data_IF_484456794791
#
_entry.id   IF_484456794791
#
_cell.length_a   1.000
_cell.length_b   1.000
_cell.length_c   1.000
_cell.angle_alpha   90.00
_cell.angle_beta   90.00
_cell.angle_gamma   90.00
#
_symmetry.space_group_name_H-M   'P 1'
#
loop_
_entity.id
_entity.type
_entity.pdbx_description
1 polymer ?
#
# COMPACT_ATOMS: atom_id res chain seq x y z
N UNK A 1 -17.90 8.81 8.37
CA UNK A 1 -17.67 8.78 6.93
C UNK A 1 -16.59 9.31 6.36
N UNK A 2 -16.57 10.67 6.52
CA UNK A 2 -15.52 11.93 5.37
C UNK A 2 -14.11 11.54 6.62
N UNK A 3 -13.91 10.52 8.04
CA UNK A 3 -13.09 10.37 9.20
C UNK A 3 -12.50 9.21 8.01
N UNK A 4 -12.75 8.35 7.53
CA UNK A 4 -12.72 7.55 6.93
C UNK A 4 -12.35 7.59 5.19
N UNK A 5 -13.09 8.25 4.74
CA UNK A 5 -12.60 8.96 3.44
C UNK A 5 -11.60 9.51 3.21
N UNK A 6 -11.18 10.59 4.45
CA UNK A 6 -9.46 11.33 4.11
C UNK A 6 -8.51 10.54 3.74
N UNK A 7 -8.01 9.35 4.79
CA UNK A 7 -6.94 8.57 4.55
C UNK A 7 -6.74 7.98 3.02
N UNK A 8 -7.79 7.46 2.47
CA UNK A 8 -7.94 6.73 1.37
C UNK A 8 -7.85 7.68 0.07
N UNK A 9 -8.19 9.24 0.37
CA UNK A 9 -7.59 10.01 -0.79
C UNK A 9 -5.79 10.45 -0.43
N UNK A 10 -5.56 10.70 0.95
CA UNK A 10 -4.48 10.79 1.27
C UNK A 10 -3.61 9.57 0.31
N UNK A 11 -3.76 8.43 0.51
CA UNK A 11 -3.37 7.36 -0.05
C UNK A 11 -2.71 7.51 -1.24
N UNK A 12 -3.91 7.87 -2.47
CA UNK A 12 -3.27 8.11 -3.52
C UNK A 12 -2.42 9.38 -3.73
N UNK A 13 -2.16 10.01 -3.62
CA UNK A 13 -1.48 11.60 -2.96
C UNK A 13 0.38 11.46 -2.62
N UNK A 14 -0.06 10.50 -1.14
CA UNK A 14 1.07 10.26 -0.69
C UNK A 14 2.51 9.86 -1.10
N UNK A 15 1.63 8.79 -2.45
CA UNK A 15 3.15 7.89 -2.57
C UNK A 15 4.29 8.81 -3.89
N UNK A 16 3.43 9.67 -4.32
CA UNK A 16 4.22 10.66 -5.28
C UNK A 16 4.47 11.61 -4.60
N UNK A 17 4.33 12.27 -3.57
CA UNK A 17 4.53 13.67 -2.80
C UNK A 17 5.95 12.84 -1.90
N UNK A 18 5.56 11.54 -1.47
CA UNK A 18 6.98 11.25 -0.62
C UNK A 18 7.95 10.71 -2.02
N UNK A 19 7.76 10.34 -3.14
CA UNK A 19 9.06 9.53 -4.08
C UNK A 19 9.57 11.29 -4.46
N UNK A 20 8.63 12.70 -4.95
CA UNK A 20 9.09 14.02 -5.01
C UNK A 20 10.12 14.24 -3.79
N UNK A 21 9.73 14.29 -2.71
CA UNK A 21 10.09 14.49 -1.66
C UNK A 21 11.77 13.77 -1.35
N UNK A 22 11.42 12.47 -1.70
CA UNK A 22 12.63 12.03 -1.79
C UNK A 22 14.09 12.25 -2.48
N UNK A 23 13.45 12.88 -3.53
CA UNK A 23 14.31 13.58 -4.74
C UNK A 23 14.87 15.01 -4.50
N UNK A 24 13.97 15.44 -4.02
CA UNK A 24 14.76 16.99 -3.44
C UNK A 24 15.57 16.79 -2.22
N UNK A 25 14.89 16.03 -1.48
CA UNK A 25 15.89 15.69 0.26
C UNK A 25 17.05 15.18 -0.28
N UNK A 26 16.99 14.09 -1.51
CA UNK A 26 18.89 14.27 -1.98
C UNK A 26 19.47 14.56 -2.55
N UNK A 27 18.44 15.86 -3.39
CA UNK A 27 19.24 16.13 -4.61
C UNK A 27 19.52 15.70 -5.64
N UNK A 28 18.73 13.92 -5.89
CA UNK A 28 19.37 13.26 -6.76
C UNK A 28 18.11 11.88 -7.01
N UNK A 29 17.39 12.12 -8.44
CA UNK A 29 16.42 11.38 -8.59
C UNK A 29 16.64 9.51 -8.08
N UNK A 30 17.76 9.42 -8.28
CA UNK A 30 18.08 8.03 -7.44
C UNK A 30 17.95 7.96 -6.29
N UNK A 31 17.30 9.16 -5.29
CA UNK A 31 16.78 8.95 -3.59
C UNK A 31 15.12 8.37 -3.95
N UNK A 32 14.72 8.28 -4.67
CA UNK A 32 13.59 7.64 -4.62
C UNK A 32 13.64 6.09 -5.46
N UNK A 33 14.49 5.77 -5.90
CA UNK A 33 14.45 4.08 -5.95
C UNK A 33 14.86 2.86 -4.71
N UNK A 34 15.24 2.95 -3.70
CA UNK A 34 15.16 1.85 -2.69
C UNK A 34 13.46 2.60 -2.60
N UNK A 35 12.75 3.51 -2.58
CA UNK A 35 11.19 3.24 -2.11
C UNK A 35 10.60 2.79 -3.56
N UNK A 36 10.77 3.50 -4.69
CA UNK A 36 10.38 2.79 -5.58
C UNK A 36 10.28 0.99 -5.96
N UNK A 37 11.39 0.74 -5.66
CA UNK A 37 11.93 -0.79 -5.67
C UNK A 37 11.10 -1.39 -5.04
N UNK A 38 10.82 -1.37 -3.72
CA UNK A 38 10.33 -2.11 -2.74
C UNK A 38 8.77 -2.10 -2.78
N UNK A 39 8.44 -0.44 -2.97
CA UNK A 39 6.39 -0.65 -3.75
C UNK A 39 6.33 -1.38 -4.74
N UNK A 40 7.33 -1.62 -6.01
CA UNK A 40 6.77 -2.21 -6.85
C UNK A 40 7.12 -4.03 -6.68
N UNK A 41 7.96 -4.58 -5.45
CA UNK A 41 7.88 -5.77 -5.12
C UNK A 41 6.78 -6.11 -4.30
N UNK A 42 6.57 -5.06 -3.29
CA UNK A 42 5.07 -5.65 -2.52
C UNK A 42 3.91 -5.12 -3.32
N UNK A 43 3.78 -4.61 -5.00
CA UNK A 43 2.52 -4.21 -5.36
C UNK A 43 2.63 -5.69 -6.42
N UNK A 44 3.71 -6.03 -6.69
CA UNK A 44 4.11 -7.78 -8.04
C UNK A 44 3.79 -9.11 -6.93
N UNK A 45 4.09 -9.08 -5.54
CA UNK A 45 4.12 -9.93 -4.77
C UNK A 45 2.42 -9.65 -4.17
N UNK A 46 1.49 -8.89 -3.89
CA UNK A 46 0.54 -8.65 -3.34
C UNK A 46 -0.32 -9.37 -4.93
N UNK A 47 -0.03 -8.69 -5.78
CA UNK A 47 -0.97 -8.76 -7.23
C UNK A 47 -0.80 -10.56 -7.83
N UNK A 48 0.40 -11.38 -7.26
CA UNK A 48 0.32 -12.33 -7.11
C UNK A 48 -0.01 -13.46 -6.05
N UNK A 49 -0.13 -12.98 -5.15
CA UNK A 49 -1.19 -13.55 -3.93
C UNK A 49 -2.85 -13.30 -4.72
N UNK A 50 -3.23 -12.21 -4.74
CA UNK A 50 -4.84 -11.88 -4.81
C UNK A 50 -5.17 -12.83 -6.31
N UNK A 51 -4.28 -12.79 -7.45
CA UNK A 51 -4.31 -13.51 -8.09
C UNK A 51 -4.87 -15.07 -8.00
N UNK A 52 -3.79 -15.62 -7.30
CA UNK A 52 -3.83 -17.10 -6.87
C UNK A 52 -4.70 -17.44 -5.69
N UNK A 53 -5.05 -16.55 -5.10
CA UNK A 53 -5.84 -16.54 -4.16
C UNK A 53 -7.10 -15.04 -3.95
N UNK A 54 -7.89 -15.43 -4.80
CA UNK A 54 -8.87 -14.15 -4.36
C UNK A 54 -9.88 -14.08 -3.74
N UNK A 55 -9.54 -13.18 -2.04
CA UNK A 55 -10.04 -13.22 -1.15
C UNK A 55 -10.98 -11.97 -1.42
N UNK A 56 -13.10 -12.79 -0.52
CA UNK A 56 -13.51 -11.65 -0.78
C UNK A 56 -13.34 -10.76 0.70
N UNK A 57 -13.96 -9.34 -0.13
CA UNK A 57 -14.02 -8.57 0.92
C UNK A 57 -15.06 -8.63 1.78
N UNK A 58 -15.29 -7.55 2.65
CA UNK A 58 -16.63 -7.93 3.73
C UNK A 58 -17.98 -7.35 3.67
N UNK A 59 -17.73 -6.27 2.22
CA UNK A 59 -18.88 -6.06 1.36
C UNK A 59 -19.57 -7.00 1.05
N UNK A 60 -18.90 -8.03 0.16
CA UNK A 60 -19.27 -9.09 -0.10
C UNK A 60 -20.22 -9.87 0.53
N UNK A 61 -19.16 -10.44 1.64
CA UNK A 61 -19.58 -11.27 2.22
C UNK A 61 -21.25 -11.06 3.35
N UNK A 62 -21.49 -9.79 3.80
CA UNK A 62 -22.50 -9.18 4.24
C UNK A 62 -23.74 -9.17 2.97
N UNK A 63 -23.08 -8.70 1.73
CA UNK A 63 -24.23 -8.55 0.95
C UNK A 63 -24.74 -10.17 0.53
N UNK A 64 -24.01 -11.47 0.30
CA UNK A 64 -24.51 -12.55 0.02
C UNK A 64 -25.27 -13.10 1.34
N UNK A 65 -24.45 -12.88 2.78
CA UNK A 65 -25.45 -13.09 4.00
C UNK A 65 -27.26 -12.47 4.11
N UNK A 66 -27.03 -11.33 3.75
CA UNK A 66 -28.41 -10.22 3.52
C UNK A 66 -29.64 -11.11 2.77
N UNK A 67 -28.70 -11.07 1.44
CA UNK A 67 -29.44 -10.94 -0.40
C UNK A 67 -30.61 -12.33 0.00
N UNK A 68 -32.05 -12.10 -0.65
CA UNK A 68 -32.90 -13.49 -0.42
C UNK A 68 -32.32 -14.86 -1.08
N UNK A 69 -32.79 -15.74 -0.93
CA UNK A 69 -32.31 -16.91 -1.30
C UNK A 69 -32.59 -17.11 -2.61
N UNK A 70 -31.25 -17.93 -3.39
CA UNK A 70 -31.30 -17.70 -5.03
C UNK A 70 -30.98 -16.25 -6.06
N UNK A 71 -30.82 -15.31 -5.51
CA UNK A 71 -30.37 -14.28 -5.87
C UNK A 71 -29.03 -14.19 -6.75
N UNK A 72 -28.78 -13.77 -8.05
CA UNK A 72 -27.52 -13.99 -8.70
C UNK A 72 -26.62 -12.55 -8.17
N UNK A 73 -25.76 -12.95 -6.70
CA UNK A 73 -24.79 -11.05 -6.84
C UNK A 73 -24.10 -11.06 -7.60
N UNK A 74 -24.02 -10.23 -8.53
CA UNK A 74 -23.35 -9.14 -9.18
C UNK A 74 -21.66 -9.04 -8.39
N UNK A 75 -20.96 -9.57 -9.03
CA UNK A 75 -19.60 -9.27 -8.28
C UNK A 75 -18.83 -8.43 -8.63
N UNK A 76 -18.97 -6.86 -8.92
CA UNK A 76 -18.80 -6.01 -9.74
C UNK A 76 -18.22 -5.68 -8.34
N UNK A 77 -17.09 -4.65 -8.22
CA UNK A 77 -16.26 -4.49 -7.25
C UNK A 77 -17.38 -2.92 -6.83
N UNK A 78 -17.51 -2.75 -5.08
CA UNK A 78 -17.95 -2.09 -4.57
C UNK A 78 -17.31 -0.71 -3.94
N UNK A 79 -18.36 0.28 -3.49
CA UNK A 79 -17.65 1.44 -2.81
C UNK A 79 -18.02 1.46 -1.27
N UNK A 80 -18.53 0.07 -0.62
CA UNK A 80 -18.96 -0.27 0.22
C UNK A 80 -19.67 0.70 1.23
N UNK A 81 -19.35 1.36 2.42
CA UNK A 81 -19.35 2.10 3.13
C UNK A 81 -19.20 3.44 2.41
N UNK A 82 -18.53 3.99 1.57
CA UNK A 82 -18.58 5.26 0.66
C UNK A 82 -19.72 5.46 0.45
N UNK A 83 -21.09 4.52 -0.21
CA UNK A 83 -21.84 5.10 -0.69
C UNK A 83 -22.36 5.37 0.11
N UNK A 84 -22.74 5.99 1.42
CA UNK A 84 -23.10 6.93 2.51
C UNK A 84 -22.85 8.30 2.00
N UNK A 85 -21.37 8.54 1.67
CA UNK A 85 -20.77 9.91 1.42
C UNK A 85 -20.96 10.40 0.10
N UNK A 86 -21.01 9.55 -0.98
CA UNK A 86 -21.40 9.71 -2.15
C UNK A 86 -22.61 10.40 -2.45
N UNK A 87 -23.62 9.98 -1.79
CA UNK A 87 -25.05 10.08 -1.41
C UNK A 87 -25.02 11.67 -0.87
N UNK A 88 -24.53 12.01 0.18
CA UNK A 88 -24.31 13.18 1.35
C UNK A 88 -23.82 13.92 -0.11
N UNK A 89 -22.80 13.85 -0.94
CA UNK A 89 -22.06 14.88 -1.49
C UNK A 89 -23.08 14.81 -3.59
N UNK A 90 -24.07 14.47 -3.18
CA UNK A 90 -24.67 13.94 -4.20
C UNK A 90 -23.94 14.05 -5.77
N UNK A 91 -22.95 13.47 -5.39
CA UNK A 91 -21.84 12.71 -6.53
C UNK A 91 -21.44 11.19 -6.50
N UNK A 92 -21.52 10.59 -7.69
CA UNK A 92 -21.07 9.20 -7.66
C UNK A 92 -19.25 9.26 -7.80
N UNK A 93 -18.77 10.07 -6.20
CA UNK A 93 -17.17 9.71 -6.75
C UNK A 93 -16.53 8.47 -6.35
N UNK A 94 -16.71 7.82 -4.98
CA UNK A 94 -16.34 6.84 -4.65
C UNK A 94 -16.60 5.50 -5.74
N UNK A 95 -18.16 5.92 -5.70
CA UNK A 95 -18.85 4.51 -6.92
C UNK A 95 -17.69 4.20 -8.48
N UNK A 96 -17.29 5.72 -8.46
CA UNK A 96 -16.64 6.02 -9.99
C UNK A 96 -15.22 5.19 -9.97
N UNK A 97 -14.51 5.64 -8.59
CA UNK A 97 -13.27 4.85 -8.28
C UNK A 97 -13.09 3.67 -8.41
N UNK A 98 -14.38 2.77 -7.44
CA UNK A 98 -14.64 1.36 -7.53
C UNK A 98 -15.16 0.85 -8.34
N UNK A 99 -15.72 1.03 -9.38
CA UNK A 99 -16.34 0.26 -10.34
C UNK A 99 -15.41 0.12 -11.76
N UNK A 100 -13.93 1.47 -11.75
CA UNK A 100 -13.37 1.55 -12.73
C UNK A 100 -12.19 0.32 -11.96
N UNK A 101 -12.38 -0.10 -11.25
CA UNK A 101 -11.24 -1.61 -10.45
C UNK A 101 -11.60 -2.99 -11.03
N UNK A 102 -10.36 -3.65 -11.69
CA UNK A 102 -10.62 -4.66 -12.71
C UNK A 102 -10.69 -6.03 -11.97
N UNK A 103 -10.42 -5.81 -10.39
CA UNK A 103 -10.62 -6.77 -9.73
C UNK A 103 -11.58 -6.48 -8.52
N UNK A 104 -12.54 -7.81 -8.87
CA UNK A 104 -13.97 -7.43 -7.29
C UNK A 104 -13.18 -8.10 -5.97
N UNK A 105 -12.42 -8.68 -6.24
CA UNK A 105 -12.26 -9.43 -5.13
C UNK A 105 -10.33 -9.65 -4.79
N UNK A 106 -9.82 -8.97 -3.72
CA UNK A 106 -8.24 -8.97 -3.71
C UNK A 106 -8.11 -8.50 -1.95
N UNK A 107 -9.12 -9.06 -1.57
CA UNK A 107 -9.03 -8.42 0.35
C UNK A 107 -7.37 -8.52 0.51
N UNK A 108 -7.37 -9.72 0.46
CA UNK A 108 -6.05 -9.87 0.99
C UNK A 108 -4.24 -10.07 -0.18
N UNK A 109 -3.17 -9.47 0.58
CA UNK A 109 -3.14 -8.76 1.26
C UNK A 109 -3.40 -7.13 1.22
N UNK A 110 -3.69 -6.04 1.95
CA UNK A 110 -4.64 -4.81 1.90
C UNK A 110 -3.24 -3.66 1.39
N UNK A 111 -3.16 -3.98 0.40
CA UNK A 111 -2.56 -2.56 -0.92
C UNK A 111 -2.47 -1.34 0.45
N UNK A 112 -3.85 -1.10 0.55
CA UNK A 112 -4.44 0.71 1.62
C UNK A 112 -3.46 0.33 2.28
N UNK A 113 -2.88 -0.12 3.20
CA UNK A 113 -2.08 -0.48 3.97
C UNK A 113 -0.53 -0.96 3.63
N UNK A 114 -0.82 -1.67 3.43
CA UNK A 114 0.82 -1.26 2.54
C UNK A 114 1.78 -0.52 1.74
N UNK A 115 0.92 0.15 1.07
CA UNK A 115 1.65 1.60 0.41
C UNK A 115 1.88 2.34 1.51
N UNK A 116 1.51 3.17 2.75
CA UNK A 116 1.78 3.83 3.97
C UNK A 116 2.80 3.17 4.89
N UNK A 117 2.94 1.87 4.90
CA UNK A 117 3.87 0.74 5.48
C UNK A 117 5.47 1.11 4.96
N UNK A 118 5.30 0.87 3.47
CA UNK A 118 5.97 1.16 2.52
C UNK A 118 6.82 2.36 3.04
N UNK A 119 5.99 3.81 2.74
CA UNK A 119 6.65 4.79 3.06
C UNK A 119 7.14 5.53 4.65
N UNK A 120 6.70 4.25 5.46
CA UNK A 120 7.29 3.96 7.39
C UNK A 120 8.73 3.39 7.15
N UNK A 121 9.07 2.23 6.63
CA UNK A 121 9.80 1.34 6.49
C UNK A 121 11.01 2.11 5.57
N UNK A 122 10.74 3.13 4.35
CA UNK A 122 11.82 3.77 3.22
C UNK A 122 12.42 5.06 4.23
N UNK A 123 12.17 4.94 5.47
CA UNK A 123 12.91 5.91 6.13
C UNK A 123 12.12 7.61 6.78
N UNK A 124 12.56 7.72 7.35
CA UNK A 124 11.63 9.55 7.91
C UNK A 124 11.83 10.33 6.81
N UNK A 125 10.81 11.00 6.41
CA UNK A 125 11.28 12.08 5.33
C UNK A 125 10.44 13.97 6.35
N UNK A 126 9.75 13.25 7.21
CA UNK A 126 9.02 14.05 8.21
C UNK A 126 8.99 14.25 9.46
N UNK A 127 8.38 12.90 9.81
CA UNK A 127 8.22 12.21 11.13
C UNK A 127 7.70 11.12 11.30
N UNK A 128 8.20 9.92 12.01
CA UNK A 128 7.86 8.60 11.99
C UNK A 128 6.80 8.38 12.44
N UNK A 129 6.03 9.69 13.62
CA UNK A 129 4.81 9.37 14.19
C UNK A 129 3.84 9.32 13.29
N UNK A 130 4.18 10.65 12.66
CA UNK A 130 2.93 10.79 11.39
C UNK A 130 2.55 9.24 10.30
N UNK A 131 3.95 9.08 9.97
CA UNK A 131 3.71 7.47 9.09
C UNK A 131 3.09 6.40 10.06
N UNK A 132 4.01 6.15 11.08
CA UNK A 132 2.86 5.58 12.02
C UNK A 132 1.27 5.75 12.37
N UNK A 133 1.07 7.41 12.42
CA UNK A 133 -0.32 7.36 12.38
C UNK A 133 -1.03 6.98 11.34
N UNK A 134 -0.48 7.15 10.50
CA UNK A 134 -1.44 7.03 9.03
C UNK A 134 -1.32 5.78 8.57
N UNK A 135 -0.51 4.63 9.14
CA UNK A 135 -0.97 3.24 8.89
C UNK A 135 -1.92 2.96 9.61
N UNK A 136 -1.87 3.25 10.68
CA UNK A 136 -3.29 3.02 11.80
C UNK A 136 -4.39 3.71 11.59
N UNK A 137 -4.20 4.68 11.02
CA UNK A 137 -5.52 5.66 10.40
C UNK A 137 -6.12 4.90 9.15
N UNK A 138 -5.61 4.85 8.08
CA UNK A 138 -6.01 3.79 7.43
C UNK A 138 -6.77 2.63 7.15
N UNK A 139 -6.06 2.02 8.47
CA UNK A 139 -5.93 0.31 8.94
C UNK A 139 -7.35 0.50 9.46
N UNK A 140 -7.44 1.57 10.53
CA UNK A 140 -9.15 2.03 10.65
C UNK A 140 -9.94 1.76 9.74
N UNK A 141 -9.58 3.33 8.72
CA UNK A 141 -10.51 2.85 7.55
C UNK A 141 -10.93 2.24 6.71
N UNK A 142 -9.75 1.51 6.54
CA UNK A 142 -10.01 -0.15 5.28
C UNK A 142 -11.46 -1.27 6.20
N UNK A 143 -11.08 -0.82 7.47
CA UNK A 143 -12.10 -1.97 8.34
C UNK A 143 -13.24 -1.04 8.47
N UNK A 144 -13.56 -0.23 9.16
CA UNK A 144 -14.74 0.90 9.22
C UNK A 144 -15.87 0.67 7.82
N UNK A 145 -14.69 0.77 6.64
CA UNK A 145 -15.50 1.18 5.43
C UNK A 145 -16.07 -0.38 4.80
N UNK A 146 -15.72 -0.91 5.46
CA UNK A 146 -16.06 -2.49 5.16
C UNK A 146 -15.23 -3.36 3.92
N UNK A 147 -13.86 -2.45 3.40
CA UNK A 147 -13.52 -3.05 2.62
C UNK A 147 -12.08 -4.31 2.72
N UNK A 148 -11.89 -4.22 4.26
CA UNK A 148 -10.59 -5.23 4.50
C UNK A 148 -11.10 -5.62 5.69
N UNK A 149 -10.65 -6.95 6.22
CA UNK A 149 -10.66 -7.68 7.42
C UNK A 149 -9.29 -7.14 8.41
N UNK A 150 -9.26 -7.35 9.60
CA UNK A 150 -7.75 -6.70 9.97
C UNK A 150 -6.61 -7.92 9.72
N UNK A 151 -7.42 -9.17 9.58
CA UNK A 151 -6.11 -10.00 8.87
C UNK A 151 -5.44 -9.49 7.64
N UNK A 152 -6.39 -8.89 6.52
CA UNK A 152 -5.67 -8.41 5.37
C UNK A 152 -4.47 -7.23 5.77
N UNK A 153 -5.01 -6.37 6.51
CA UNK A 153 -4.10 -5.32 7.04
C UNK A 153 -2.60 -5.87 7.70
N UNK A 154 -3.06 -6.87 8.98
CA UNK A 154 -1.65 -7.41 9.17
C UNK A 154 -0.55 -7.99 7.92
N UNK A 155 -1.76 -8.39 6.96
CA UNK A 155 -0.79 -9.02 5.71
C UNK A 155 -0.17 -8.09 5.05
N UNK A 156 -0.70 -7.25 4.97
CA UNK A 156 -0.44 -6.04 4.37
C UNK A 156 0.99 -5.50 4.55
N UNK A 157 1.04 -5.38 5.76
CA UNK A 157 2.27 -4.94 7.03
C UNK A 157 3.22 -5.69 7.06
N UNK A 158 2.60 -7.34 6.88
CA UNK A 158 3.58 -8.43 7.63
C UNK A 158 4.64 -8.49 5.87
N UNK A 159 3.91 -8.06 4.57
CA UNK A 159 4.31 -8.29 3.35
C UNK A 159 5.32 -7.18 2.87
N UNK A 160 5.11 -5.99 3.89
CA UNK A 160 6.03 -4.95 3.81
C UNK A 160 7.75 -4.89 4.62
N UNK A 161 7.16 -5.39 5.30
CA UNK A 161 8.61 -5.91 6.35
C UNK A 161 9.02 -7.18 5.90
N UNK A 162 8.75 -8.12 5.03
CA UNK A 162 9.08 -8.53 4.53
C UNK A 162 10.23 -8.32 3.21
N UNK A 163 9.63 -7.48 2.19
CA UNK A 163 10.13 -7.39 1.26
C UNK A 163 11.29 -6.72 1.37
N UNK A 164 10.80 -4.95 2.76
CA UNK A 164 12.15 -4.52 3.00
C UNK A 164 13.35 -5.52 3.62
N UNK A 165 13.24 -6.24 3.97
CA UNK A 165 14.15 -6.84 5.30
C UNK A 165 14.80 -7.87 4.03
N UNK A 166 14.28 -8.45 2.92
CA UNK A 166 14.78 -9.16 1.61
C UNK A 166 15.80 -8.27 0.95
N UNK A 167 14.64 -6.96 0.84
CA UNK A 167 15.84 -6.07 -0.31
C UNK A 167 17.17 -5.51 0.56
N UNK A 168 17.07 -5.54 2.05
CA UNK A 168 18.45 -4.75 2.50
C UNK A 168 19.26 -6.30 2.83
N UNK A 169 18.86 -7.37 3.32
CA UNK A 169 20.18 -8.64 2.97
C UNK A 169 20.15 -9.10 1.87
N UNK A 170 19.38 -9.41 1.14
CA UNK A 170 19.81 -10.25 -0.10
C UNK A 170 19.80 -9.55 -1.07
N UNK A 171 19.12 -8.41 -1.43
CA UNK A 171 18.84 -8.03 -2.84
C UNK A 171 19.50 -6.61 -2.85
N UNK A 172 19.82 -5.53 -1.60
CA UNK A 172 20.40 -4.71 -1.36
C UNK A 172 21.21 -3.83 -2.90
N UNK A 173 20.22 -3.41 -3.77
CA UNK A 173 20.34 -2.96 -5.61
C UNK A 173 20.92 -1.75 -5.28
N UNK A 174 21.09 -1.19 -4.34
CA UNK A 174 21.51 0.45 -4.02
C UNK A 174 22.38 0.79 -2.79
N UNK A 175 23.53 1.57 -2.90
CA UNK A 175 24.57 1.64 -1.64
C UNK A 175 23.70 2.87 -1.06
N UNK A 176 23.98 2.12 0.39
CA UNK A 176 23.66 3.13 1.68
C UNK A 176 23.86 4.44 1.35
N UNK A 177 22.93 5.35 1.45
CA UNK A 177 23.52 6.66 1.24
C UNK A 177 24.11 6.55 3.14
N UNK A 178 25.34 8.02 2.96
CA UNK A 178 26.12 7.84 4.23
C UNK A 178 27.23 6.96 4.49
N UNK A 179 27.94 6.92 3.46
CA UNK A 179 29.23 5.65 3.00
C UNK A 179 29.07 4.57 4.19
N UNK A 180 28.21 3.99 4.80
CA UNK A 180 28.03 3.03 5.33
C UNK A 180 28.19 1.46 4.55
N UNK A 181 29.45 1.02 4.25
CA UNK A 181 29.78 -0.55 3.76
C UNK A 181 28.33 -0.81 3.74
N UNK A 182 27.86 -1.89 2.63
CA UNK A 182 26.85 -2.46 2.33
C UNK A 182 27.14 -3.92 3.23
N UNK A 183 25.83 -4.03 4.36
CA UNK A 183 25.70 -5.34 4.76
C UNK A 183 25.93 -6.65 4.06
N UNK A 184 25.27 -6.19 2.92
CA UNK A 184 24.91 -7.45 1.94
C UNK A 184 25.93 -7.76 1.20
N UNK A 185 26.47 -9.45 0.93
CA UNK A 185 27.68 -9.92 0.51
C UNK A 185 27.90 -9.58 -0.88
N UNK A 186 26.64 -9.59 -1.48
CA UNK A 186 26.06 -8.67 -3.38
C UNK A 186 26.82 -7.75 -3.68
N UNK A 187 26.42 -6.76 -2.82
CA UNK A 187 26.69 -5.26 -2.95
C UNK A 187 27.76 -4.71 -2.36
N UNK A 188 28.81 -5.92 -1.89
CA UNK A 188 30.54 -5.66 -1.61
C UNK A 188 30.92 -6.12 -3.02
N UNK A 189 30.20 -6.65 -3.77
CA UNK A 189 30.99 -7.05 -5.24
C UNK A 189 30.51 -6.26 -6.19
N UNK A 190 29.52 -5.53 -6.02
CA UNK A 190 28.61 -4.60 -7.84
C UNK A 190 29.13 -2.97 -6.91
N UNK A 191 30.05 -2.55 -5.98
CA UNK A 191 30.61 -1.58 -5.73
C UNK A 191 31.56 -1.06 -6.35
N UNK A 192 31.33 -0.38 -7.74
CA UNK A 192 33.08 -0.61 -8.56
C UNK A 192 33.93 0.39 -7.48
N UNK A 193 35.36 -0.05 -7.50
CA UNK A 193 36.24 0.75 -6.90
C UNK A 193 36.88 2.78 -7.25
N UNK A 194 35.41 2.84 -7.76
CA UNK A 194 35.62 4.09 -8.70
C UNK A 194 35.01 5.66 -7.08
N UNK A 195 35.14 5.78 -6.14
CA UNK A 195 34.80 6.95 -5.57
C UNK A 195 35.71 7.05 -4.40
N UNK A 196 36.97 6.91 -4.50
CA UNK A 196 37.98 7.43 -3.85
C UNK A 196 38.66 8.68 -4.65
N UNK A 197 37.97 9.50 -4.38
CA UNK A 197 38.80 11.03 -4.72
C UNK A 197 37.83 11.98 -3.52
#
# INVERSE_FOLDING_TARGET
>A
DCMAAMPYLLHFALPFLFAFFKVVSIGSIRGMFPYLWCAGWVNLVAAVIQLLFPTAPPWYVDSVVFSPVGEVLKTAPNEAAFHRLDASLGVPFFHGIYAASPVPFGAFPSLHVAWPAVILVSGPWINEKFAMFHVVWITWAAIYSNHHYGVDAVGGIFLVFLVNFMMRKVWCPFPLENGRKPSCHLCRRMSPPLLQV
#
